data_IF_592871355227
#
_entry.id   IF_592871355227
#
_cell.length_a   1.000
_cell.length_b   1.000
_cell.length_c   1.000
_cell.angle_alpha   90.00
_cell.angle_beta   90.00
_cell.angle_gamma   90.00
#
_symmetry.space_group_name_H-M   'P 1'
#
loop_
_entity.id
_entity.type
_entity.pdbx_description
1 polymer ?
#
# COMPACT_ATOMS: atom_id res chain seq x y z
N UNK A 1 1.09 -5.00 21.34
CA UNK A 1 1.76 -5.44 19.54
C UNK A 1 1.86 -3.70 19.28
N UNK A 2 2.92 -3.23 18.48
CA UNK A 2 3.20 -2.30 17.92
C UNK A 2 2.59 -2.53 16.53
N UNK A 3 1.24 -2.44 16.29
CA UNK A 3 0.32 -2.50 15.05
C UNK A 3 0.83 -1.09 14.36
N UNK A 4 2.65 -0.80 13.69
CA UNK A 4 2.76 0.44 13.03
C UNK A 4 3.25 0.29 11.56
N UNK A 5 2.89 -0.25 10.75
CA UNK A 5 2.99 -0.25 9.40
C UNK A 5 1.79 0.08 8.40
N UNK A 6 1.51 1.66 9.08
CA UNK A 6 0.61 2.13 8.41
C UNK A 6 1.32 3.10 7.06
N UNK A 7 0.57 2.23 5.81
CA UNK A 7 0.79 3.04 4.52
C UNK A 7 0.26 4.76 4.47
N UNK A 8 0.99 5.47 5.33
CA UNK A 8 0.65 7.06 5.38
C UNK A 8 1.25 7.92 4.32
N UNK A 9 0.57 8.69 3.63
CA UNK A 9 1.74 9.99 2.99
C UNK A 9 1.15 9.79 1.88
N UNK A 10 2.36 10.65 0.89
CA UNK A 10 2.61 10.95 -0.69
C UNK A 10 2.88 9.41 -1.30
N UNK A 11 2.31 8.72 -2.12
CA UNK A 11 2.99 7.86 -2.95
C UNK A 11 4.12 6.92 -3.09
N UNK A 12 4.89 8.14 -2.92
CA UNK A 12 6.25 7.61 -3.07
C UNK A 12 6.65 7.43 -1.61
N UNK A 13 6.50 7.37 -0.82
CA UNK A 13 6.58 6.95 0.56
C UNK A 13 5.49 5.47 0.78
N UNK A 14 4.73 5.01 0.22
CA UNK A 14 4.26 4.26 0.30
C UNK A 14 4.56 3.36 -0.53
N UNK A 15 5.24 3.87 -1.70
CA UNK A 15 6.11 2.69 -2.58
C UNK A 15 7.58 2.38 -1.80
N UNK A 16 7.77 3.00 -0.64
CA UNK A 16 9.12 2.97 -0.47
C UNK A 16 9.40 2.15 0.89
N UNK A 17 8.10 2.23 1.58
CA UNK A 17 7.43 1.39 2.40
C UNK A 17 7.73 -0.47 1.73
N UNK A 18 6.45 -0.18 0.98
CA UNK A 18 6.39 -1.29 0.42
C UNK A 18 7.92 -2.18 -0.13
N UNK A 19 8.31 -1.66 -0.68
CA UNK A 19 9.83 -1.99 -1.14
C UNK A 19 10.66 -2.33 -0.11
N UNK A 20 10.54 -1.44 0.91
CA UNK A 20 11.37 -2.01 1.81
C UNK A 20 10.38 -3.30 2.89
N UNK A 21 9.08 -3.74 2.52
CA UNK A 21 8.93 -5.27 3.03
C UNK A 21 9.36 -5.89 1.72
N UNK A 22 9.23 -5.94 0.53
CA UNK A 22 9.82 -6.85 -0.53
C UNK A 22 10.93 -7.43 0.04
N UNK A 23 12.35 -6.08 0.40
CA UNK A 23 13.50 -6.73 0.72
C UNK A 23 13.62 -7.36 1.73
N UNK A 24 12.75 -7.27 2.98
CA UNK A 24 13.16 -8.36 3.83
C UNK A 24 12.27 -10.02 3.84
N UNK A 25 11.76 -9.90 2.59
CA UNK A 25 11.00 -11.50 1.96
C UNK A 25 11.57 -11.42 0.57
N UNK A 26 12.47 -12.17 0.25
CA UNK A 26 13.31 -12.46 -0.84
C UNK A 26 11.60 -13.48 -1.59
N UNK A 27 11.53 -12.88 -2.73
CA UNK A 27 10.59 -13.82 -3.50
C UNK A 27 9.40 -13.58 -3.45
N UNK A 28 8.53 -12.47 -2.41
CA UNK A 28 7.02 -11.85 -2.05
C UNK A 28 6.84 -11.73 -3.04
N UNK A 29 5.54 -12.23 -4.02
CA UNK A 29 4.58 -12.33 -4.59
C UNK A 29 3.48 -11.59 -4.31
N UNK A 30 3.29 -11.84 -3.68
CA UNK A 30 1.35 -11.24 -3.00
C UNK A 30 1.63 -10.50 -1.84
N UNK A 31 1.09 -9.66 -1.63
CA UNK A 31 0.98 -8.76 -0.20
C UNK A 31 -0.90 -8.05 -0.12
N UNK A 32 -1.15 -8.49 1.27
CA UNK A 32 -2.52 -7.64 1.60
C UNK A 32 -2.19 -6.32 2.43
N UNK A 33 -3.10 -5.42 1.97
CA UNK A 33 -3.41 -3.97 2.47
C UNK A 33 -4.49 -3.83 3.50
N UNK A 34 -4.39 -3.92 4.28
CA UNK A 34 -5.99 -3.51 5.01
C UNK A 34 -5.81 -2.00 5.15
N UNK A 35 -7.19 -1.46 4.63
CA UNK A 35 -7.76 -0.43 5.18
C UNK A 35 -8.19 -0.24 6.40
N UNK A 36 -8.36 1.11 7.10
CA UNK A 36 -8.88 1.38 8.56
C UNK A 36 -9.90 1.28 8.45
N UNK A 37 -10.46 0.72 9.52
CA UNK A 37 -12.36 0.44 9.93
C UNK A 37 -12.58 1.74 10.02
N UNK A 38 -14.09 1.92 9.72
CA UNK A 38 -14.77 3.14 9.45
C UNK A 38 -14.62 4.40 8.83
N UNK A 39 -13.85 4.19 7.67
CA UNK A 39 -13.61 4.77 6.76
C UNK A 39 -15.08 5.32 5.92
N UNK A 40 -15.39 6.07 5.71
CA UNK A 40 -16.72 6.35 4.61
C UNK A 40 -17.18 5.67 3.19
N UNK A 41 -17.78 5.01 2.47
CA UNK A 41 -17.56 4.14 1.77
C UNK A 41 -16.78 5.30 0.55
N UNK A 42 -17.32 6.58 -0.05
CA UNK A 42 -16.66 7.62 -0.61
C UNK A 42 -15.36 7.16 -0.37
N UNK A 43 -14.38 7.73 0.19
CA UNK A 43 -13.34 7.93 0.57
C UNK A 43 -12.58 6.70 0.72
N UNK A 44 -13.22 5.57 1.10
CA UNK A 44 -12.54 4.46 0.54
C UNK A 44 -12.41 4.51 -0.77
N UNK A 45 -13.29 4.37 -1.33
CA UNK A 45 -13.56 4.07 -2.82
C UNK A 45 -12.14 5.12 -3.83
N UNK A 46 -12.06 6.05 -2.95
CA UNK A 46 -11.17 7.43 -3.56
C UNK A 46 -9.70 6.82 -2.83
N UNK A 47 -9.31 6.33 -1.92
CA UNK A 47 -8.33 5.61 -1.78
C UNK A 47 -7.41 4.76 -2.22
N UNK A 48 -9.22 3.80 -2.41
CA UNK A 48 -8.53 2.91 -3.51
C UNK A 48 -7.99 2.96 -4.71
N UNK A 49 -8.80 3.48 -5.64
CA UNK A 49 -8.55 4.54 -7.10
C UNK A 49 -6.77 5.01 -6.85
N UNK A 50 -6.83 5.89 -5.90
CA UNK A 50 -5.17 6.91 -5.53
C UNK A 50 -4.35 5.73 -5.58
N UNK A 51 -4.75 4.50 -4.79
CA UNK A 51 -3.41 3.74 -4.52
C UNK A 51 -3.08 2.78 -6.13
N UNK A 52 -4.46 2.60 -6.84
CA UNK A 52 -4.37 1.65 -8.10
C UNK A 52 -3.77 2.55 -8.87
N UNK A 53 -3.69 3.90 -9.02
CA UNK A 53 -3.56 4.46 -10.17
C UNK A 53 -1.70 5.20 -9.53
N UNK A 54 -1.44 5.13 -8.59
CA UNK A 54 -0.08 6.11 -7.98
C UNK A 54 0.68 5.32 -7.30
N UNK A 55 0.81 4.26 -6.75
CA UNK A 55 0.95 3.02 -6.45
C UNK A 55 1.47 1.69 -7.19
N UNK A 56 0.67 1.49 -7.56
CA UNK A 56 0.27 -0.03 -8.08
C UNK A 56 1.48 -0.01 -9.65
N UNK A 57 1.84 0.70 -10.32
CA UNK A 57 2.32 0.67 -11.07
C UNK A 57 3.82 0.72 -11.23
N UNK A 58 4.44 1.04 -9.93
CA UNK A 58 5.78 1.19 -9.49
C UNK A 58 6.33 -0.12 -9.35
N UNK A 59 5.13 -1.26 -9.28
CA UNK A 59 4.75 -2.93 -8.77
C UNK A 59 4.60 -3.66 -9.72
N UNK A 60 4.35 -3.33 -10.81
CA UNK A 60 4.33 -3.77 -12.23
C UNK A 60 5.42 -3.78 -13.26
N UNK A 61 5.51 -5.32 -13.13
CA UNK A 61 6.69 -5.53 -13.60
C UNK A 61 6.17 -5.62 -14.60
N UNK A 62 6.55 -5.06 -16.22
CA UNK A 62 6.05 -6.10 -17.70
C UNK A 62 6.04 -7.65 -17.78
#
# INVERSE_FOLDING_TARGET
VEQKAWLLGPPAQVIDAVKSVEAQYPGLDQFMVHWAEGIPPKEFKEQLRWFARDVMPAFQTR
#
